data_IF_191529517624
#
_entry.id   IF_191529517624
#
_cell.length_a   1.000
_cell.length_b   1.000
_cell.length_c   1.000
_cell.angle_alpha   90.00
_cell.angle_beta   90.00
_cell.angle_gamma   90.00
#
_symmetry.space_group_name_H-M   'P 1'
#
loop_
_entity.id
_entity.type
_entity.pdbx_description
1 polymer ?
#
# COMPACT_ATOMS: atom_id res chain seq x y z
N UNK A 1 -48.41 7.31 -1.02
CA UNK A 1 -47.23 6.86 -0.77
C UNK A 1 -45.82 7.22 -2.10
N UNK A 2 -45.29 8.62 -1.66
CA UNK A 2 -44.63 8.92 -3.20
C UNK A 2 -42.71 8.16 -2.91
N UNK A 3 -42.38 7.36 -3.87
CA UNK A 3 -40.94 7.17 -2.74
C UNK A 3 -40.08 7.59 -3.96
N UNK A 4 -39.68 8.62 -2.72
CA UNK A 4 -38.17 9.40 -2.90
C UNK A 4 -36.98 8.82 -3.60
N UNK A 5 -36.52 8.73 -4.78
CA UNK A 5 -35.54 7.70 -5.01
C UNK A 5 -33.99 8.62 -4.33
N UNK A 6 -33.85 8.25 -3.18
CA UNK A 6 -32.49 8.66 -2.40
C UNK A 6 -31.25 8.41 -3.49
N UNK A 7 -31.13 8.97 -4.48
CA UNK A 7 -29.76 9.42 -5.08
C UNK A 7 -28.46 8.93 -3.65
N UNK A 8 -28.00 8.18 -3.98
CA UNK A 8 -26.64 7.87 -2.80
C UNK A 8 -25.50 9.28 -3.33
N UNK A 9 -25.85 10.57 -2.35
CA UNK A 9 -24.77 11.27 -2.41
C UNK A 9 -23.36 10.04 -2.01
N UNK A 10 -22.74 10.45 -3.34
CA UNK A 10 -21.21 9.65 -3.26
C UNK A 10 -20.72 10.83 -2.47
N UNK A 11 -20.50 10.38 -0.80
CA UNK A 11 -19.70 11.28 -0.21
C UNK A 11 -18.29 11.69 -0.60
N UNK A 12 -18.54 12.67 -1.42
CA UNK A 12 -17.28 13.62 -1.76
C UNK A 12 -16.05 13.67 -0.92
N UNK A 13 -15.68 12.45 0.18
CA UNK A 13 -14.43 12.92 1.34
C UNK A 13 -13.48 12.06 -0.30
N UNK A 14 -13.24 12.26 -1.33
CA UNK A 14 -11.98 12.70 -1.94
C UNK A 14 -11.87 13.85 -1.92
N UNK A 15 -11.99 14.82 -0.80
CA UNK A 15 -11.45 16.37 -0.45
C UNK A 15 -10.24 15.77 -0.31
N UNK A 16 -9.35 16.32 -1.69
CA UNK A 16 -8.03 16.75 -1.79
C UNK A 16 -6.88 16.35 -0.87
N UNK A 17 -7.00 15.03 -0.94
CA UNK A 17 -5.84 14.01 -1.00
C UNK A 17 -4.49 14.61 -1.53
N UNK A 18 -3.87 15.00 -1.03
CA UNK A 18 -2.67 16.10 -1.72
C UNK A 18 -1.95 14.34 -1.94
N UNK A 19 -0.53 14.95 -3.43
CA UNK A 19 -0.35 13.94 -3.74
C UNK A 19 0.23 13.11 -3.18
N UNK A 20 0.85 13.50 -1.95
CA UNK A 20 1.49 12.88 -0.55
C UNK A 20 1.07 12.07 0.02
N UNK A 21 -0.84 12.17 0.18
CA UNK A 21 -1.42 11.42 1.35
C UNK A 21 -1.65 10.56 0.11
N UNK A 22 -1.82 10.16 -0.94
CA UNK A 22 -2.57 8.94 -1.72
C UNK A 22 -0.71 8.21 -1.62
N UNK A 23 -0.01 8.86 -1.98
CA UNK A 23 1.51 7.85 -2.09
C UNK A 23 1.35 7.62 -0.74
N UNK A 24 1.57 8.45 0.40
CA UNK A 24 1.46 7.35 1.50
C UNK A 24 0.71 6.47 2.01
N UNK A 25 -0.76 6.47 1.35
CA UNK A 25 -1.88 5.30 1.69
C UNK A 25 -1.14 3.94 1.00
N UNK A 26 -0.88 4.52 -0.44
CA UNK A 26 0.05 3.53 -1.44
C UNK A 26 1.20 2.50 -0.47
N UNK A 27 2.27 3.29 0.20
CA UNK A 27 3.24 3.31 0.44
C UNK A 27 2.54 1.96 1.28
N UNK A 28 1.63 2.59 2.61
CA UNK A 28 1.28 1.70 3.53
C UNK A 28 0.95 0.66 3.72
N UNK A 29 0.02 0.88 2.32
CA UNK A 29 -0.66 -0.54 1.56
C UNK A 29 0.51 -1.71 1.60
N UNK A 30 1.61 -1.20 0.90
CA UNK A 30 2.74 -2.21 0.38
C UNK A 30 3.12 -2.61 1.33
N UNK A 31 3.46 -1.67 2.53
CA UNK A 31 4.21 -2.11 3.41
C UNK A 31 3.86 -3.57 4.31
N UNK A 32 1.82 -3.03 4.82
CA UNK A 32 1.24 -3.84 5.02
C UNK A 32 1.05 -5.27 4.30
N UNK A 33 1.32 -5.11 2.85
CA UNK A 33 1.50 -6.45 2.06
C UNK A 33 2.68 -7.25 2.32
N UNK A 34 3.84 -6.84 2.08
CA UNK A 34 5.41 -7.01 2.69
C UNK A 34 5.76 -7.62 4.39
N UNK A 35 4.64 -6.95 5.35
CA UNK A 35 4.71 -7.29 6.42
C UNK A 35 4.09 -8.65 6.73
N UNK A 36 2.69 -8.97 5.70
CA UNK A 36 2.52 -10.26 5.28
C UNK A 36 2.54 -11.62 4.83
N UNK A 37 3.38 -11.13 3.86
CA UNK A 37 4.78 -12.05 3.03
C UNK A 37 5.65 -12.29 4.30
N UNK A 38 6.17 -12.16 5.18
CA UNK A 38 6.99 -12.08 6.29
C UNK A 38 6.70 -12.83 7.09
N UNK A 39 5.05 -13.13 7.27
CA UNK A 39 3.76 -13.96 8.12
C UNK A 39 3.49 -15.02 7.36
N UNK A 40 4.00 -15.33 6.03
CA UNK A 40 3.66 -17.22 5.60
C UNK A 40 2.53 -16.41 5.22
N UNK A 41 1.76 -15.50 5.19
CA UNK A 41 -0.15 -14.91 4.89
C UNK A 41 -0.12 -14.50 3.31
N UNK A 42 1.12 -14.20 2.46
CA UNK A 42 0.88 -14.20 1.42
C UNK A 42 2.07 -14.64 0.39
N UNK A 43 2.13 -14.13 -0.72
CA UNK A 43 2.73 -15.05 -2.00
C UNK A 43 4.40 -14.13 -2.21
N UNK A 44 4.97 -14.93 -3.10
CA UNK A 44 6.22 -14.59 -3.29
C UNK A 44 6.01 -13.22 -4.41
N UNK A 45 5.07 -13.64 -5.28
CA UNK A 45 5.10 -12.65 -6.15
C UNK A 45 3.89 -11.53 -5.91
N UNK A 46 3.32 -11.35 -5.10
CA UNK A 46 2.36 -10.44 -4.56
C UNK A 46 3.81 -9.08 -3.71
N UNK A 47 4.32 -9.67 -3.34
CA UNK A 47 5.58 -9.04 -2.11
C UNK A 47 6.65 -8.72 -3.30
N UNK A 48 6.95 -9.44 -4.05
CA UNK A 48 7.38 -8.31 -4.91
C UNK A 48 6.99 -7.12 -5.75
N UNK A 49 5.72 -7.35 -6.53
CA UNK A 49 5.42 -6.84 -7.26
C UNK A 49 4.92 -5.44 -6.07
N UNK A 50 4.70 -5.51 -4.55
CA UNK A 50 4.72 -4.53 -3.49
C UNK A 50 5.80 -3.66 -3.52
N UNK A 51 7.17 -4.21 -3.46
CA UNK A 51 8.68 -4.18 -3.77
C UNK A 51 8.85 -3.18 -4.62
N UNK A 52 7.99 -3.60 -6.00
CA UNK A 52 8.65 -3.00 -7.36
C UNK A 52 7.98 -1.65 -7.41
N UNK A 53 6.64 -1.33 -6.67
CA UNK A 53 6.00 -0.09 -6.44
C UNK A 53 6.51 0.70 -5.77
N UNK A 54 6.98 0.28 -4.13
CA UNK A 54 7.60 1.30 -3.21
C UNK A 54 9.12 1.84 -4.26
N UNK A 55 9.97 0.91 -4.99
CA UNK A 55 11.06 1.20 -5.67
C UNK A 55 10.21 2.59 -6.56
N UNK A 56 9.58 2.54 -7.05
CA UNK A 56 9.01 3.33 -7.77
C UNK A 56 8.65 4.43 -7.74
N UNK A 57 8.09 4.63 -6.64
CA UNK A 57 7.96 5.70 -5.62
C UNK A 57 9.08 6.18 -5.14
N UNK A 58 10.48 6.05 -4.97
CA UNK A 58 11.31 6.53 -4.93
C UNK A 58 12.36 6.22 -3.82
N UNK A 59 11.49 5.06 -2.72
CA UNK A 59 11.95 4.27 -1.71
C UNK A 59 13.08 3.46 -2.01
N UNK A 60 14.14 3.53 -1.47
CA UNK A 60 15.45 2.71 -1.45
C UNK A 60 15.30 1.25 -0.70
N UNK A 61 15.82 0.13 -0.93
CA UNK A 61 15.19 -0.95 -0.36
C UNK A 61 15.56 -0.59 1.41
N UNK A 62 16.26 -0.22 1.73
CA UNK A 62 17.02 0.17 3.11
C UNK A 62 15.85 0.51 3.90
N UNK A 63 14.94 1.42 3.13
CA UNK A 63 13.85 2.36 3.40
C UNK A 63 12.87 1.29 3.57
N UNK A 64 12.52 0.55 2.75
CA UNK A 64 11.54 -0.59 2.79
C UNK A 64 12.10 -1.79 4.06
N UNK A 65 13.20 -2.38 3.67
CA UNK A 65 13.17 -2.96 5.14
C UNK A 65 13.07 -2.41 6.64
N UNK A 66 13.24 -1.16 6.46
CA UNK A 66 13.29 -0.46 7.74
C UNK A 66 11.41 -0.26 8.24
N UNK A 67 10.76 0.31 6.79
CA UNK A 67 9.49 0.01 7.38
C UNK A 67 8.75 -0.88 7.43
N UNK A 68 8.74 -1.82 7.04
CA UNK A 68 8.55 -3.63 6.78
C UNK A 68 8.90 -4.33 8.53
N UNK A 69 9.92 -3.89 9.08
CA UNK A 69 10.63 -4.02 10.17
C UNK A 69 11.78 -5.46 10.19
N UNK A 70 12.13 -5.67 9.16
CA UNK A 70 12.59 -7.08 8.70
C UNK A 70 14.14 -7.01 7.83
N UNK A 71 15.11 -7.86 8.14
CA UNK A 71 16.72 -7.81 7.89
C UNK A 71 16.35 -7.58 6.78
N UNK A 72 17.01 -6.85 5.57
CA UNK A 72 17.54 -6.67 3.66
C UNK A 72 17.43 -7.72 3.52
N UNK A 73 18.23 -9.27 4.34
CA UNK A 73 18.65 -10.28 3.28
C UNK A 73 17.28 -11.02 3.36
N UNK A 74 15.92 -10.92 4.24
CA UNK A 74 15.06 -11.26 4.17
C UNK A 74 13.63 -10.63 2.92
N UNK A 75 14.25 -9.96 2.22
CA UNK A 75 13.51 -9.13 0.96
C UNK A 75 13.86 -10.43 -0.34
N UNK A 76 13.69 -11.06 -0.41
CA UNK A 76 14.36 -11.76 -1.86
C UNK A 76 14.22 -11.23 -3.17
N UNK A 77 13.94 -9.99 -3.70
CA UNK A 77 13.99 -9.11 -4.42
C UNK A 77 15.04 -7.85 -4.30
N UNK A 78 15.32 -8.05 -3.47
CA UNK A 78 16.77 -6.70 -3.77
C UNK A 78 17.37 -7.37 -4.41
#
# INVERSE_FOLDING_TARGET
MKYETVRPTMVDDTKALGYSDIDQLVIDYHIKDLKSYLLGRETKESARSSCDILRKLGMSPYQISRAVECRLTNLPFI
#
